data_IF_919293548215
#
_entry.id   IF_919293548215
#
_cell.length_a   1.000
_cell.length_b   1.000
_cell.length_c   1.000
_cell.angle_alpha   90.00
_cell.angle_beta   90.00
_cell.angle_gamma   90.00
#
_symmetry.space_group_name_H-M   'P 1'
#
loop_
_entity.id
_entity.type
_entity.pdbx_description
1 polymer ?
#
# COMPACT_ATOMS: atom_id res chain seq x y z
N UNK A 1 -9.21 -13.54 -10.84
CA UNK A 1 -9.74 -13.38 -11.44
C UNK A 1 -8.62 -13.51 -12.83
N UNK A 2 -8.72 -14.11 -13.89
CA UNK A 2 -7.91 -14.61 -14.72
C UNK A 2 -7.70 -12.93 -15.52
N UNK A 3 -8.59 -12.40 -15.42
CA UNK A 3 -8.30 -10.72 -16.65
C UNK A 3 -7.62 -10.34 -16.00
N UNK A 4 -7.78 -9.84 -14.49
CA UNK A 4 -7.19 -9.29 -13.87
C UNK A 4 -5.54 -9.54 -13.91
N UNK A 5 -5.31 -11.08 -13.32
CA UNK A 5 -3.97 -11.90 -13.42
C UNK A 5 -3.38 -11.35 -14.87
N UNK A 6 -4.16 -11.22 -16.38
CA UNK A 6 -3.68 -10.98 -17.55
C UNK A 6 -3.06 -9.65 -17.97
N UNK A 7 -3.95 -8.85 -17.13
CA UNK A 7 -3.76 -7.29 -17.21
C UNK A 7 -2.25 -6.73 -16.48
N UNK A 8 -2.24 -7.57 -15.33
CA UNK A 8 -1.37 -6.98 -14.40
C UNK A 8 0.38 -7.87 -15.30
N UNK A 9 0.10 -8.69 -15.50
CA UNK A 9 1.22 -9.78 -16.31
C UNK A 9 1.81 -8.82 -17.58
N UNK A 10 0.76 -8.26 -17.90
CA UNK A 10 0.62 -7.52 -19.83
C UNK A 10 1.81 -6.12 -19.04
N UNK A 11 1.28 -5.78 -18.21
CA UNK A 11 1.76 -4.19 -18.03
C UNK A 11 2.96 -3.79 -17.33
N UNK A 12 3.38 -5.03 -16.35
CA UNK A 12 4.30 -4.95 -15.40
C UNK A 12 5.98 -4.65 -16.24
N UNK A 13 6.25 -5.14 -17.41
CA UNK A 13 6.94 -4.28 -18.52
C UNK A 13 7.06 -3.03 -18.49
N UNK A 14 6.05 -2.54 -18.58
CA UNK A 14 5.49 -1.24 -18.59
C UNK A 14 5.63 -0.01 -17.58
N UNK A 15 5.07 -0.90 -16.93
CA UNK A 15 5.28 -0.07 -15.25
C UNK A 15 6.57 -0.37 -14.73
N UNK A 16 7.58 -1.04 -15.02
CA UNK A 16 8.82 -1.49 -14.46
C UNK A 16 9.82 -0.10 -15.52
N UNK A 17 9.79 0.24 -16.78
CA UNK A 17 10.19 1.56 -17.47
C UNK A 17 9.63 2.72 -16.68
N UNK A 18 8.53 2.49 -16.43
CA UNK A 18 7.86 3.86 -15.83
C UNK A 18 8.37 4.35 -15.00
N UNK A 19 8.53 3.36 -13.54
CA UNK A 19 9.28 3.46 -12.44
C UNK A 19 10.59 3.97 -12.65
N UNK A 20 11.26 3.35 -13.73
CA UNK A 20 12.69 4.11 -14.30
C UNK A 20 12.86 5.20 -14.35
N UNK A 21 11.83 5.91 -15.28
CA UNK A 21 11.44 7.34 -15.72
C UNK A 21 11.30 7.92 -14.50
N UNK A 22 10.50 7.54 -13.76
CA UNK A 22 10.10 8.87 -12.39
C UNK A 22 11.85 8.61 -11.72
N UNK A 23 12.86 7.68 -11.97
CA UNK A 23 14.09 8.49 -11.33
C UNK A 23 14.44 6.34 -10.21
N UNK A 24 13.76 5.93 -10.01
CA UNK A 24 13.82 4.71 -9.20
C UNK A 24 14.96 3.72 -10.03
N UNK A 25 16.33 4.02 -8.74
CA UNK A 25 16.83 2.83 -9.43
C UNK A 25 16.53 1.68 -8.74
N UNK A 26 17.24 0.58 -9.48
CA UNK A 26 17.24 -0.72 -8.84
C UNK A 26 18.28 -1.47 -9.18
N UNK A 27 18.58 -2.15 -8.27
CA UNK A 27 20.07 -2.85 -7.73
C UNK A 27 19.97 -4.19 -8.68
N UNK A 28 21.16 -4.76 -9.29
CA UNK A 28 21.77 -6.26 -10.10
C UNK A 28 20.25 -7.22 -9.49
N UNK A 29 20.09 -7.85 -10.30
CA UNK A 29 19.32 -8.76 -10.74
C UNK A 29 20.08 -9.65 -9.88
N UNK A 30 19.57 -10.26 -8.73
CA UNK A 30 19.61 -11.53 -7.75
C UNK A 30 18.89 -12.96 -8.15
N UNK A 31 19.62 -13.57 -8.42
CA UNK A 31 19.15 -15.15 -8.78
C UNK A 31 18.86 -16.03 -7.38
N UNK A 32 17.51 -16.21 -6.74
CA UNK A 32 17.56 -16.84 -5.41
C UNK A 32 17.71 -18.36 -6.15
N UNK A 33 18.87 -19.29 -5.37
CA UNK A 33 18.73 -20.99 -5.54
C UNK A 33 17.57 -21.77 -5.98
N UNK A 34 17.74 -22.40 -6.37
CA UNK A 34 16.70 -23.81 -6.63
C UNK A 34 15.89 -23.91 -5.11
N UNK A 35 14.88 -24.20 -4.20
CA UNK A 35 13.82 -24.11 -5.41
C UNK A 35 13.25 -22.76 -5.82
N UNK A 36 13.68 -21.69 -5.32
CA UNK A 36 12.81 -20.51 -5.34
C UNK A 36 13.05 -19.67 -6.82
N UNK A 37 14.05 -20.76 -7.51
CA UNK A 37 14.51 -20.18 -8.91
C UNK A 37 13.85 -18.70 -9.50
N UNK A 38 13.32 -17.72 -9.15
CA UNK A 38 12.87 -16.24 -9.37
C UNK A 38 13.90 -15.19 -9.64
N UNK A 39 13.93 -14.76 -10.37
CA UNK A 39 14.62 -13.02 -10.26
C UNK A 39 13.69 -12.06 -9.09
N UNK A 40 14.61 -11.40 -8.96
CA UNK A 40 14.29 -10.24 -7.83
C UNK A 40 14.63 -9.07 -8.69
N UNK A 41 13.97 -7.83 -8.88
CA UNK A 41 14.34 -6.49 -8.71
C UNK A 41 13.78 -5.73 -8.06
N UNK A 42 15.03 -5.61 -6.76
CA UNK A 42 15.38 -4.76 -5.47
C UNK A 42 15.31 -3.40 -5.89
N UNK A 43 15.05 -2.84 -5.13
CA UNK A 43 14.97 -1.16 -5.18
C UNK A 43 16.13 -0.81 -4.58
N UNK A 44 17.12 0.11 -5.23
CA UNK A 44 18.72 0.53 -4.49
C UNK A 44 18.12 1.26 -3.45
N UNK A 45 18.55 0.31 -2.16
CA UNK A 45 18.39 0.86 -0.66
C UNK A 45 19.31 1.98 -0.52
N UNK A 46 20.74 1.80 -0.89
CA UNK A 46 22.08 2.91 -0.67
C UNK A 46 21.62 3.25 0.96
N UNK A 47 21.79 2.26 1.96
CA UNK A 47 21.25 2.22 3.35
C UNK A 47 20.09 2.18 3.84
N UNK A 48 19.13 2.47 3.20
CA UNK A 48 17.43 2.21 3.71
C UNK A 48 17.06 1.68 3.23
N UNK A 49 16.38 0.77 3.69
CA UNK A 49 15.19 -0.39 3.28
C UNK A 49 14.70 -0.17 1.94
N UNK A 50 14.75 -1.16 0.91
CA UNK A 50 13.71 -0.66 -0.33
C UNK A 50 12.52 -0.40 -0.52
N UNK A 51 11.69 -0.47 0.35
CA UNK A 51 10.89 0.44 0.18
C UNK A 51 10.75 2.03 0.64
N UNK A 52 11.49 2.21 1.74
CA UNK A 52 11.70 3.49 2.05
C UNK A 52 12.61 4.32 0.96
N UNK A 53 13.51 4.18 0.64
CA UNK A 53 14.08 4.35 -1.11
C UNK A 53 13.44 4.18 -2.18
N UNK A 54 12.19 3.74 -2.39
CA UNK A 54 11.46 3.77 -3.20
C UNK A 54 10.15 4.85 -3.25
N UNK A 55 9.39 4.91 -1.63
CA UNK A 55 8.62 5.75 -1.36
C UNK A 55 9.92 7.72 -1.57
N UNK A 56 11.20 7.65 -1.18
CA UNK A 56 12.24 8.74 -1.32
C UNK A 56 12.06 8.87 -3.00
N UNK A 57 12.29 8.07 -4.19
CA UNK A 57 12.46 8.36 -5.12
C UNK A 57 11.13 9.35 -6.16
N UNK A 58 10.05 8.64 -5.27
CA UNK A 58 8.37 9.29 -6.14
C UNK A 58 8.44 10.49 -5.08
N UNK A 59 8.34 10.72 -4.22
CA UNK A 59 8.44 11.98 -3.67
C UNK A 59 9.61 12.92 -4.31
N UNK A 60 10.98 12.97 -4.71
CA UNK A 60 11.57 13.60 -5.52
C UNK A 60 10.82 13.82 -7.11
N UNK A 61 10.22 12.63 -7.75
CA UNK A 61 10.01 13.20 -8.73
C UNK A 61 8.67 13.68 -8.40
N UNK A 62 8.05 13.75 -7.49
CA UNK A 62 6.94 14.51 -7.17
C UNK A 62 7.07 16.22 -6.93
N UNK A 63 7.46 16.47 -6.29
CA UNK A 63 8.86 17.73 -6.01
C UNK A 63 9.00 18.48 -7.58
N UNK A 64 10.21 17.85 -8.21
CA UNK A 64 10.10 17.75 -9.60
C UNK A 64 9.06 18.50 -10.49
N UNK A 65 7.80 17.65 -10.38
CA UNK A 65 6.78 17.78 -11.11
C UNK A 65 5.56 18.88 -10.23
N UNK A 66 6.38 19.81 -9.35
CA UNK A 66 5.40 20.70 -8.39
C UNK A 66 3.99 20.09 -8.16
N UNK A 67 4.01 18.96 -7.91
CA UNK A 67 2.80 17.68 -7.28
C UNK A 67 2.78 18.07 -5.72
N UNK A 68 1.80 19.08 -4.97
CA UNK A 68 1.79 19.70 -3.67
C UNK A 68 1.31 17.95 -2.78
N UNK A 69 1.78 17.88 -1.74
CA UNK A 69 1.77 16.70 -0.66
C UNK A 69 2.10 17.28 0.82
N UNK A 70 0.40 17.31 0.52
CA UNK A 70 0.09 17.99 2.21
C UNK A 70 0.23 16.48 3.10
N UNK A 71 0.78 16.88 4.11
CA UNK A 71 1.44 16.43 5.35
C UNK A 71 0.06 16.24 6.75
N UNK A 72 0.34 15.46 7.38
CA UNK A 72 -0.84 15.61 8.84
C UNK A 72 -2.12 16.03 8.61
N UNK A 73 -2.36 15.56 7.08
CA UNK A 73 -3.91 15.88 6.73
C UNK A 73 -4.87 14.78 6.27
N UNK A 74 -5.51 14.25 7.31
CA UNK A 74 -6.19 12.67 7.30
C UNK A 74 -7.73 12.74 6.05
N UNK A 75 -8.11 12.69 4.68
CA UNK A 75 -9.03 12.21 3.75
C UNK A 75 -10.01 11.65 4.99
N UNK A 76 -11.53 12.27 5.30
CA UNK A 76 -12.39 11.99 6.06
C UNK A 76 -13.97 11.83 5.46
N UNK A 77 -13.74 12.27 3.84
CA UNK A 77 -15.24 11.86 3.42
C UNK A 77 -14.70 12.37 1.97
N UNK A 78 -15.83 11.64 0.95
CA UNK A 78 -15.70 12.25 -0.15
C UNK A 78 -16.80 13.01 -0.40
N UNK A 79 -16.81 14.40 -1.07
CA UNK A 79 -17.48 15.29 -1.47
C UNK A 79 -18.17 14.75 -2.91
N UNK A 80 -19.48 14.95 -3.22
CA UNK A 80 -20.26 14.45 -3.93
C UNK A 80 -21.21 15.68 -4.54
N UNK A 81 -21.41 15.83 -5.66
CA UNK A 81 -22.40 16.72 -6.52
C UNK A 81 -23.74 16.44 -6.24
N UNK A 82 -24.92 16.82 -7.12
CA UNK A 82 -26.21 16.30 -6.83
C UNK A 82 -26.96 14.83 -7.58
N UNK A 83 -25.76 14.88 -8.54
CA UNK A 83 -25.85 13.65 -9.13
C UNK A 83 -25.45 12.61 -9.03
N UNK A 84 -24.41 12.73 -7.67
CA UNK A 84 -23.29 11.42 -6.68
C UNK A 84 -22.62 11.19 -7.43
N UNK A 85 -21.72 11.99 -8.07
CA UNK A 85 -20.15 12.38 -8.72
C UNK A 85 -19.69 12.69 -7.75
N UNK A 86 -18.32 11.98 -7.24
CA UNK A 86 -17.10 12.38 -6.91
C UNK A 86 -16.84 13.42 -7.22
N UNK A 87 -16.52 14.63 -6.58
CA UNK A 87 -15.71 16.04 -6.75
C UNK A 87 -14.78 16.25 -6.17
N UNK A 88 -14.65 15.85 -5.14
CA UNK A 88 -13.51 16.00 -4.04
C UNK A 88 -13.81 15.43 -2.89
N UNK A 89 -12.63 15.53 -2.07
CA UNK A 89 -12.31 14.77 -0.36
C UNK A 89 -12.42 15.97 0.89
N UNK A 90 -12.99 16.08 1.69
CA UNK A 90 -12.86 17.01 2.87
C UNK A 90 -11.39 16.16 3.80
N UNK A 91 -11.40 17.05 4.29
CA UNK A 91 -9.56 16.52 4.94
C UNK A 91 -9.37 16.80 6.38
N UNK A 92 -9.20 16.26 7.10
CA UNK A 92 -8.80 17.23 8.57
C UNK A 92 -7.53 17.64 8.90
N UNK A 93 -7.25 18.97 9.10
CA UNK A 93 -5.97 19.15 9.60
C UNK A 93 -6.18 19.44 11.00
N UNK A 94 -4.81 19.63 11.76
CA UNK A 94 -4.66 19.71 12.80
C UNK A 94 -5.70 20.94 13.69
N UNK A 95 -6.66 21.65 13.02
CA UNK A 95 -7.15 22.62 13.38
C UNK A 95 -8.71 22.82 12.49
N UNK A 96 -8.43 22.50 11.36
CA UNK A 96 -9.84 22.94 10.78
C UNK A 96 -10.15 22.07 9.30
N UNK A 97 -11.51 21.99 9.26
CA UNK A 97 -11.72 20.58 7.92
C UNK A 97 -10.97 21.26 6.48
N UNK A 98 -10.78 21.21 5.82
CA UNK A 98 -10.68 22.07 4.27
C UNK A 98 -11.27 20.84 3.59
N UNK A 99 -11.77 21.33 2.46
CA UNK A 99 -12.32 20.56 1.20
C UNK A 99 -11.55 21.40 0.20
N UNK A 100 -10.77 19.87 -0.67
CA UNK A 100 -10.18 20.11 -1.74
C UNK A 100 -11.01 19.48 -2.87
N UNK A 101 -11.00 19.91 -3.92
CA UNK A 101 -12.04 19.71 -5.14
C UNK A 101 -11.16 19.49 -6.46
N UNK A 102 -11.73 18.26 -6.81
CA UNK A 102 -10.93 17.25 -7.88
C UNK A 102 -11.67 17.86 -9.34
N UNK A 103 -10.68 17.97 -10.48
CA UNK A 103 -11.57 18.62 -12.16
C UNK A 103 -12.03 16.84 -12.61
N UNK A 104 -10.97 15.96 -12.67
CA UNK A 104 -11.14 15.28 -13.13
C UNK A 104 -11.62 13.66 -12.33
N UNK A 105 -11.11 13.50 -10.83
CA UNK A 105 -11.47 12.73 -10.07
C UNK A 105 -10.44 12.69 -8.75
N UNK A 106 -10.84 11.74 -8.06
CA UNK A 106 -10.21 11.52 -6.86
C UNK A 106 -9.80 10.29 -6.67
N UNK A 107 -8.69 9.80 -6.45
CA UNK A 107 -7.83 8.63 -6.37
C UNK A 107 -7.75 8.24 -5.14
N UNK A 108 -8.11 7.03 -4.86
CA UNK A 108 -8.03 6.65 -3.08
C UNK A 108 -6.83 5.14 -3.38
N UNK A 109 -6.05 5.58 -2.60
CA UNK A 109 -4.16 5.00 -2.39
C UNK A 109 -4.21 4.52 -1.29
N UNK A 110 -5.25 4.67 0.28
CA UNK A 110 -5.28 4.33 1.11
C UNK A 110 -4.62 3.13 1.83
N UNK A 111 -4.58 2.17 0.73
CA UNK A 111 -4.15 0.88 1.30
C UNK A 111 -5.36 0.01 1.96
N UNK A 112 -5.17 -1.05 2.41
CA UNK A 112 -6.59 -1.88 2.77
C UNK A 112 -6.31 -1.24 5.05
N UNK A 113 -6.53 -2.47 5.67
CA UNK A 113 -7.44 -2.42 7.16
C UNK A 113 -6.04 -3.32 7.65
N UNK A 114 -5.09 -3.82 7.55
CA UNK A 114 -4.12 -4.80 8.26
C UNK A 114 -3.76 -4.03 9.84
N UNK A 115 -3.42 -2.78 9.65
CA UNK A 115 -3.79 -2.11 11.07
C UNK A 115 -4.68 -2.48 12.03
N UNK A 116 -5.83 -2.45 11.55
CA UNK A 116 -7.22 -1.99 12.83
C UNK A 116 -7.47 -3.66 12.82
N UNK A 117 -7.34 -4.07 14.25
CA UNK A 117 -7.66 -5.01 14.82
C UNK A 117 -9.42 -5.48 14.83
N UNK A 118 -10.29 -4.17 14.82
CA UNK A 118 -11.81 -4.32 14.79
C UNK A 118 -12.16 -5.23 13.42
N UNK A 119 -11.30 -4.54 12.51
CA UNK A 119 -11.74 -4.80 10.94
C UNK A 119 -11.35 -6.45 10.20
N UNK A 120 -10.29 -6.80 11.17
CA UNK A 120 -9.70 -7.60 10.97
C UNK A 120 -10.75 -8.92 11.55
N UNK A 121 -11.21 -8.75 13.13
CA UNK A 121 -11.68 -9.36 13.48
C UNK A 121 -13.40 -9.81 12.77
N UNK A 122 -13.48 -8.81 11.94
CA UNK A 122 -15.03 -8.69 11.86
C UNK A 122 -14.56 -9.32 10.24
N UNK A 123 -14.03 -9.03 9.83
CA UNK A 123 -14.17 -9.82 7.89
C UNK A 123 -13.34 -11.38 7.72
N UNK A 124 -12.57 -11.50 8.95
CA UNK A 124 -11.36 -12.50 8.92
C UNK A 124 -11.23 -13.01 9.87
N UNK A 125 -12.12 -13.34 11.02
CA UNK A 125 -12.17 -13.89 12.34
C UNK A 125 -11.38 -13.39 13.27
N UNK A 126 -11.41 -13.81 14.67
CA UNK A 126 -11.44 -13.43 15.70
C UNK A 126 -9.34 -14.07 15.89
N UNK A 127 -9.23 -15.25 15.23
CA UNK A 127 -7.52 -15.18 15.46
C UNK A 127 -6.70 -14.62 14.75
N UNK A 128 -6.89 -13.86 13.50
CA UNK A 128 -6.22 -12.68 13.14
C UNK A 128 -6.06 -11.50 13.65
N UNK A 129 -6.58 -10.69 14.55
CA UNK A 129 -6.39 -9.58 15.43
C UNK A 129 -4.50 -10.17 16.31
N UNK A 130 -4.58 -11.03 16.42
CA UNK A 130 -3.23 -11.72 17.42
C UNK A 130 -2.09 -11.50 16.04
N UNK A 131 -2.39 -10.96 14.84
CA UNK A 131 -0.80 -11.79 13.95
C UNK A 131 -0.23 -10.00 14.37
N UNK A 132 1.32 -9.93 14.04
CA UNK A 132 2.24 -9.06 14.61
C UNK A 132 1.65 -8.28 13.00
N UNK A 133 1.65 -7.16 13.23
CA UNK A 133 1.70 -6.23 12.02
C UNK A 133 3.17 -5.55 11.23
N UNK A 134 3.41 -6.44 10.37
CA UNK A 134 4.46 -6.07 9.61
C UNK A 134 4.73 -4.78 9.07
N UNK A 135 3.26 -4.33 8.10
CA UNK A 135 3.00 -2.92 7.63
C UNK A 135 3.27 -1.72 8.19
N UNK A 136 2.76 -1.22 7.69
CA UNK A 136 2.12 0.54 8.14
C UNK A 136 1.21 0.58 9.16
N UNK A 137 1.44 1.24 10.42
CA UNK A 137 0.62 1.56 11.54
C UNK A 137 -0.51 2.33 11.07
N UNK A 138 -0.34 2.80 9.62
CA UNK A 138 -1.81 3.68 9.08
C UNK A 138 -2.65 3.29 7.95
N UNK A 139 -2.44 1.38 8.03
CA UNK A 139 -3.46 1.07 6.79
C UNK A 139 -4.67 0.59 8.14
N UNK A 140 -5.30 1.31 8.16
CA UNK A 140 -6.58 1.76 9.21
C UNK A 140 -7.85 0.96 8.22
N UNK A 141 -8.01 0.97 7.42
CA UNK A 141 -9.15 0.90 6.73
C UNK A 141 -10.30 2.39 5.89
N UNK A 142 -9.13 3.32 5.97
CA UNK A 142 -10.16 4.55 5.75
C UNK A 142 -10.61 4.34 4.40
N UNK A 143 -10.15 3.48 3.39
CA UNK A 143 -10.68 3.33 1.97
C UNK A 143 -12.40 2.75 2.12
N UNK A 144 -12.32 1.93 3.01
CA UNK A 144 -13.92 1.49 3.67
C UNK A 144 -14.50 2.75 3.92
N UNK A 145 -14.10 3.22 5.09
CA UNK A 145 -14.62 4.65 5.37
C UNK A 145 -15.20 5.78 4.55
N UNK A 146 -14.31 5.65 3.60
CA UNK A 146 -14.39 7.09 2.48
C UNK A 146 -15.20 6.65 1.11
N UNK A 147 -15.27 5.32 1.04
CA UNK A 147 -15.74 4.90 -0.17
C UNK A 147 -17.77 4.02 0.19
N UNK A 148 -17.73 3.48 1.15
CA UNK A 148 -18.83 3.13 1.47
C UNK A 148 -20.25 4.12 1.43
N UNK A 149 -20.31 5.35 1.58
CA UNK A 149 -21.22 6.25 1.54
C UNK A 149 -21.62 6.74 0.30
N UNK A 150 -20.80 6.59 -0.50
CA UNK A 150 -20.74 6.91 -2.23
C UNK A 150 -20.66 5.39 -2.69
N UNK A 151 -21.13 4.31 -2.04
CA UNK A 151 -21.61 3.14 -2.54
C UNK A 151 -20.87 2.23 -3.30
N UNK A 152 -19.51 2.06 -3.10
CA UNK A 152 -18.92 1.26 -3.56
C UNK A 152 -18.96 -0.18 -2.64
N UNK A 153 -19.03 -1.05 -3.89
CA UNK A 153 -18.95 -2.60 -3.70
C UNK A 153 -17.50 -2.89 -2.86
N UNK A 154 -17.38 -3.72 -2.15
CA UNK A 154 -16.55 -4.30 -1.29
C UNK A 154 -16.58 -6.11 -1.71
N UNK A 155 -15.66 -6.48 -2.00
CA UNK A 155 -15.34 -7.71 -2.84
C UNK A 155 -14.19 -8.21 -2.24
N UNK A 156 -13.97 -9.91 -1.81
CA UNK A 156 -13.13 -10.52 -1.56
C UNK A 156 -12.71 -9.80 -0.10
N UNK A 157 -13.37 -9.23 0.67
CA UNK A 157 -12.58 -8.39 1.93
C UNK A 157 -12.42 -9.30 3.21
N UNK A 158 -12.27 -10.76 2.66
CA UNK A 158 -12.51 -11.63 3.85
C UNK A 158 -10.85 -12.10 3.40
N UNK A 159 -10.37 -12.00 2.10
CA UNK A 159 -9.05 -12.35 1.91
C UNK A 159 -7.86 -11.66 2.17
N UNK A 160 -6.61 -12.45 2.70
CA UNK A 160 -5.63 -11.65 2.94
C UNK A 160 -4.37 -12.27 1.84
N UNK A 161 -3.42 -11.50 2.59
CA UNK A 161 -2.14 -12.45 2.18
C UNK A 161 -0.90 -12.24 3.47
N UNK A 162 -0.85 -13.25 3.94
CA UNK A 162 0.05 -13.83 5.50
C UNK A 162 1.38 -14.12 4.89
N UNK A 163 2.09 -13.56 5.72
CA UNK A 163 3.78 -13.90 5.37
C UNK A 163 4.51 -12.88 5.69
N UNK A 164 5.90 -13.10 5.86
CA UNK A 164 6.53 -14.59 6.59
C UNK A 164 5.76 -14.75 7.78
N UNK A 165 5.44 -16.09 7.52
CA UNK A 165 5.67 -16.54 8.99
C UNK A 165 6.03 -16.42 10.12
N UNK A 166 6.07 -16.08 11.17
CA UNK A 166 7.33 -16.00 12.48
C UNK A 166 6.64 -16.33 13.43
N UNK A 167 7.29 -17.40 14.21
CA UNK A 167 7.31 -17.79 15.97
C UNK A 167 6.91 -16.73 16.97
N UNK A 168 5.66 -17.09 17.47
CA UNK A 168 5.31 -15.64 18.86
C UNK A 168 6.49 -15.23 19.50
N UNK A 169 7.67 -15.87 19.72
CA UNK A 169 8.51 -15.47 20.45
C UNK A 169 9.50 -14.50 19.66
N UNK A 170 9.28 -14.22 18.45
CA UNK A 170 10.07 -13.44 17.58
C UNK A 170 9.32 -12.06 17.36
N UNK A 171 8.01 -11.58 17.80
CA UNK A 171 7.34 -10.18 17.51
C UNK A 171 7.94 -9.06 17.01
N UNK A 172 9.09 -9.44 16.78
CA UNK A 172 9.87 -8.37 16.48
C UNK A 172 9.47 -8.04 14.23
N UNK A 173 8.67 -7.55 14.25
CA UNK A 173 8.63 -7.12 12.62
C UNK A 173 9.96 -7.04 11.81
N UNK A 174 10.60 -6.40 12.37
CA UNK A 174 11.94 -6.25 12.14
C UNK A 174 13.05 -7.15 11.82
N UNK A 175 12.83 -7.77 13.05
CA UNK A 175 13.73 -9.28 12.74
C UNK A 175 13.52 -9.83 10.99
N UNK A 176 12.80 -9.97 10.44
CA UNK A 176 12.33 -10.78 9.06
C UNK A 176 13.36 -9.93 8.21
N UNK A 177 13.06 -8.32 8.30
CA UNK A 177 13.40 -7.69 7.13
C UNK A 177 15.10 -7.44 7.68
N UNK A 178 15.60 -7.14 8.47
CA UNK A 178 16.82 -7.26 8.59
C UNK A 178 17.46 -8.45 8.69
N UNK A 179 17.22 -9.91 8.82
CA UNK A 179 17.65 -11.56 8.26
C UNK A 179 17.79 -11.51 6.90
N UNK A 180 17.18 -10.29 5.99
CA UNK A 180 17.20 -10.34 4.49
C UNK A 180 16.89 -11.80 3.88
N UNK A 181 16.08 -12.28 5.15
CA UNK A 181 15.72 -13.97 4.62
C UNK A 181 14.46 -14.14 4.53
N UNK A 182 13.81 -14.60 3.62
CA UNK A 182 12.32 -15.34 3.81
C UNK A 182 13.08 -16.28 4.87
N UNK A 183 12.22 -16.88 6.04
CA UNK A 183 11.90 -17.84 6.29
C UNK A 183 11.75 -19.20 5.39
N UNK A 184 13.08 -20.01 5.40
CA UNK A 184 12.59 -21.12 4.71
C UNK A 184 11.95 -22.06 4.93
N UNK A 185 10.86 -22.15 5.39
CA UNK A 185 10.04 -23.41 6.06
C UNK A 185 10.52 -24.76 4.88
N UNK A 186 11.45 -25.65 5.45
CA UNK A 186 11.72 -26.73 5.36
C UNK A 186 10.45 -27.75 5.71
#
# INVERSE_FOLDING_TARGET
DPALVGAYVNHIPEDFEWLKKQGVKFSKIGKKPWPLNYRMHNVDGQGLTGGARLVRYLLEACEKRNIPIIYNTKAIELLTNDAGRVIGVRAQGDLHKTDYFAKDGVVIATGGFSANRELLCRYMGGPLSRLVLRGSPYVTGDNLMLTAPVGAQLVHIDQFHCGPIVEETHANPNFVIDAGQGIDVD
#
